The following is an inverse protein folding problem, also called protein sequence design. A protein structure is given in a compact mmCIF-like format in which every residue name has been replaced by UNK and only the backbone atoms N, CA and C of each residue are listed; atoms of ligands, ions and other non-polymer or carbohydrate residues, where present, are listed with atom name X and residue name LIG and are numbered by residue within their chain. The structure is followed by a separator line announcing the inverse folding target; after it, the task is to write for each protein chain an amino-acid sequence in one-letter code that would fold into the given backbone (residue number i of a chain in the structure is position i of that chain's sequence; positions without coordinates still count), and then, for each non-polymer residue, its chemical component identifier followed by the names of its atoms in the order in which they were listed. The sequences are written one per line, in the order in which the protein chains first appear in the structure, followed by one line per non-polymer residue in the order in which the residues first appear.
data_IF_556213369948
#
_entry.id   IF_556213369948
#
_cell.length_a   1.000
_cell.length_b   1.000
_cell.length_c   1.000
_cell.angle_alpha   90.00
_cell.angle_beta   90.00
_cell.angle_gamma   90.00
#
_symmetry.space_group_name_H-M   'P 1'
#
loop_
_entity.id
_entity.type
_entity.pdbx_description
1 polymer ?
#
# COMPACT_ATOMS: atom_id res chain seq x y z
N UNK A 1 -24.02 -5.59 11.64
CA UNK A 1 -23.23 -5.62 12.52
C UNK A 1 -22.22 -5.24 11.86
N UNK A 2 -21.72 -3.99 12.14
CA UNK A 2 -20.18 -3.49 11.24
C UNK A 2 -19.43 -4.53 11.41
N UNK A 3 -18.78 -5.02 12.55
CA UNK A 3 -17.91 -6.65 12.19
C UNK A 3 -18.33 -7.23 11.41
N UNK A 4 -19.27 -7.56 10.68
CA UNK A 4 -20.18 -8.74 10.22
C UNK A 4 -19.72 -8.48 8.77
N UNK A 5 -19.26 -6.65 8.32
CA UNK A 5 -19.48 -6.17 7.55
C UNK A 5 -18.01 -6.01 6.77
N UNK A 6 -16.98 -6.17 8.24
CA UNK A 6 -15.48 -5.58 8.06
C UNK A 6 -15.08 -6.95 7.05
N UNK A 7 -13.85 -6.58 5.93
CA UNK A 7 -13.07 -7.83 5.20
C UNK A 7 -12.14 -8.06 6.60
N UNK A 8 -11.71 -9.53 6.62
CA UNK A 8 -10.91 -10.07 7.48
C UNK A 8 -9.56 -9.21 7.44
N UNK A 9 -9.10 -9.06 6.07
CA UNK A 9 -7.59 -8.09 5.60
C UNK A 9 -7.60 -6.54 5.73
N UNK A 10 -8.73 -6.40 6.62
CA UNK A 10 -8.98 -4.69 7.38
C UNK A 10 -8.43 -5.32 8.66
N UNK A 11 -9.12 -6.32 9.23
CA UNK A 11 -8.70 -6.59 10.35
C UNK A 11 -7.67 -7.01 10.50
N UNK A 12 -6.62 -7.32 10.00
CA UNK A 12 -5.41 -7.42 9.83
C UNK A 12 -4.44 -6.39 9.80
N UNK A 13 -5.32 -5.31 8.96
CA UNK A 13 -3.96 -3.97 9.01
C UNK A 13 -4.78 -3.28 10.45
N UNK A 14 -5.87 -3.44 11.10
CA UNK A 14 -6.38 -2.06 12.28
C UNK A 14 -5.41 -3.14 13.25
N UNK A 15 -4.66 -4.74 13.39
CA UNK A 15 -4.25 -5.11 14.51
C UNK A 15 -2.83 -5.15 14.23
N UNK A 16 -2.24 -4.40 13.39
CA UNK A 16 -0.84 -3.97 12.98
C UNK A 16 -0.21 -2.99 13.66
N UNK A 17 0.92 -3.68 14.42
CA UNK A 17 1.84 -2.74 15.15
C UNK A 17 1.83 -1.24 14.32
N UNK A 18 2.01 -1.40 13.13
CA UNK A 18 1.91 -0.06 12.10
C UNK A 18 0.34 -0.02 11.41
N UNK A 19 -0.51 0.05 12.18
CA UNK A 19 -1.49 0.19 11.85
C UNK A 19 -2.08 1.29 11.32
N UNK A 20 -1.05 2.69 12.08
CA UNK A 20 -1.50 4.11 11.26
C UNK A 20 -0.71 4.47 10.19
N UNK A 21 0.26 3.74 9.84
CA UNK A 21 1.28 3.51 8.26
C UNK A 21 -0.18 3.47 7.47
N UNK A 22 -0.33 1.92 7.62
CA UNK A 22 -1.43 0.90 6.63
C UNK A 22 -2.57 1.98 6.35
N UNK A 23 -3.77 2.45 7.50
CA UNK A 23 -4.67 3.33 7.36
C UNK A 23 -4.30 4.40 6.57
N UNK A 24 -3.08 5.17 7.13
CA UNK A 24 -3.09 5.96 6.29
C UNK A 24 -2.17 6.23 4.74
N UNK A 25 -1.73 5.01 4.70
CA UNK A 25 -1.72 4.66 2.92
C UNK A 25 -2.64 4.14 2.37
N UNK A 26 -3.65 3.69 2.91
CA UNK A 26 -5.02 3.34 2.23
C UNK A 26 -5.92 4.76 1.81
N UNK A 27 -5.66 5.88 2.86
CA UNK A 27 -6.34 6.67 2.63
C UNK A 27 -5.75 7.60 1.29
N UNK A 28 -4.44 7.68 1.14
CA UNK A 28 -3.17 7.92 0.20
C UNK A 28 -3.85 7.12 -1.76
N UNK A 29 -3.99 6.63 -1.20
CA UNK A 29 -4.50 5.11 -2.18
C UNK A 29 -5.81 5.72 -2.54
N UNK A 30 -6.65 5.64 -1.44
CA UNK A 30 -8.37 6.02 -2.58
C UNK A 30 -8.54 7.43 -2.71
N UNK A 31 -7.68 8.32 -2.17
CA UNK A 31 -7.15 9.58 -2.46
C UNK A 31 -7.40 9.58 -3.91
N UNK A 32 -6.05 8.74 -4.50
CA UNK A 32 -5.58 8.43 -5.61
C UNK A 32 -6.32 8.21 -6.86
N UNK A 33 -7.27 7.23 -6.27
CA UNK A 33 -8.45 6.69 -6.96
C UNK A 33 -9.96 7.77 -7.33
N UNK A 34 -9.96 8.42 -6.41
CA UNK A 34 -10.87 9.40 -7.00
C UNK A 34 -11.58 10.11 -8.37
N UNK A 35 -9.70 10.02 -8.81
CA UNK A 35 -9.55 10.34 -10.18
C UNK A 35 -8.66 9.85 -11.17
N UNK A 36 -8.42 8.73 -11.14
CA UNK A 36 -7.63 7.82 -11.77
C UNK A 36 -8.13 6.29 -11.97
N UNK A 37 -8.74 5.81 -12.95
CA UNK A 37 -9.13 4.63 -13.18
C UNK A 37 -7.84 2.88 -12.65
N UNK A 38 -7.02 3.86 -13.17
CA UNK A 38 -5.62 3.04 -12.91
C UNK A 38 -4.10 4.09 -12.55
N UNK A 39 -3.40 3.36 -12.28
CA UNK A 39 -2.05 4.03 -11.77
C UNK A 39 -1.05 3.47 -11.95
N UNK A 40 0.17 3.87 -12.37
CA UNK A 40 1.36 3.18 -12.59
C UNK A 40 1.94 2.82 -10.93
N UNK A 41 2.48 1.57 -10.97
CA UNK A 41 2.75 1.29 -9.42
C UNK A 41 3.77 2.29 -8.94
N UNK A 42 4.67 2.59 -10.04
CA UNK A 42 5.94 4.19 -9.43
C UNK A 42 4.86 5.17 -9.27
N UNK A 43 4.36 5.57 -9.83
CA UNK A 43 3.22 6.72 -9.50
C UNK A 43 2.82 6.90 -7.87
N UNK A 44 2.03 5.47 -7.71
CA UNK A 44 2.24 4.84 -6.55
C UNK A 44 3.16 5.12 -5.37
N UNK A 45 4.14 4.61 -5.60
CA UNK A 45 4.85 4.65 -4.50
C UNK A 45 5.88 6.06 -4.48
N UNK A 46 5.52 7.12 -5.32
CA UNK A 46 5.95 8.52 -5.40
C UNK A 46 4.53 9.13 -4.38
N UNK A 47 3.49 9.02 -4.44
CA UNK A 47 2.43 9.28 -3.69
C UNK A 47 2.68 8.81 -2.56
N UNK A 48 3.06 8.04 -2.15
CA UNK A 48 2.89 7.51 -0.79
C UNK A 48 4.24 8.04 0.18
N UNK A 49 5.34 8.40 -0.84
CA UNK A 49 6.48 9.11 -0.45
C UNK A 49 6.12 10.40 0.38
N UNK A 50 5.85 10.62 -0.83
CA UNK A 50 5.58 12.54 -1.00
C UNK A 50 4.42 12.82 -0.07
N UNK A 51 3.38 11.79 0.42
CA UNK A 51 2.08 11.89 1.60
C UNK A 51 3.02 11.48 3.14
N UNK A 52 3.95 10.89 3.07
CA UNK A 52 4.09 9.50 4.35
C UNK A 52 5.53 9.76 4.78
N UNK A 53 6.44 10.25 3.61
CA UNK A 53 7.75 10.27 4.24
C UNK A 53 8.21 9.56 5.43
N UNK A 54 7.90 10.89 6.35
CA UNK A 54 7.94 10.71 8.33
C UNK A 54 7.89 9.52 8.55
N UNK A 55 6.67 9.04 8.41
CA UNK A 55 6.17 7.45 8.91
C UNK A 55 6.97 6.51 8.45
N UNK A 56 6.71 6.63 6.87
CA UNK A 56 7.42 5.31 6.40
C UNK A 56 9.08 5.29 6.90
N UNK A 57 9.82 6.34 6.95
CA UNK A 57 11.46 6.01 7.65
C UNK A 57 11.20 5.43 9.04
N UNK A 58 10.29 6.37 10.08
CA UNK A 58 10.38 6.22 11.12
C UNK A 58 9.50 4.90 11.47
N UNK A 59 8.83 4.24 10.83
CA UNK A 59 8.33 2.60 11.07
C UNK A 59 9.11 1.52 11.85
N UNK A 60 8.63 1.13 12.52
CA UNK A 60 9.41 -0.25 12.98
C UNK A 60 9.17 -1.53 11.95
N UNK A 61 9.62 -1.70 11.54
CA UNK A 61 9.09 -2.81 10.04
C UNK A 61 10.02 -3.92 10.15
N UNK A 62 10.75 -4.16 11.86
CA UNK A 62 11.48 -5.44 12.02
C UNK A 62 10.88 -6.58 12.11
N UNK A 63 9.18 -6.67 12.52
CA UNK A 63 8.59 -8.14 12.49
C UNK A 63 8.08 -8.68 10.98
N UNK A 64 8.51 -7.14 10.22
CA UNK A 64 7.78 -7.87 8.53
C UNK A 64 9.08 -8.58 7.66
N UNK A 65 8.50 -9.11 6.74
CA UNK A 65 9.37 -9.85 5.71
C UNK A 65 9.85 -8.80 4.82
N UNK A 66 10.96 -7.91 5.01
CA UNK A 66 11.21 -7.10 4.11
C UNK A 66 11.77 -8.37 3.32
N UNK A 67 12.10 -7.75 1.95
CA UNK A 67 13.02 -8.23 1.01
C UNK A 67 13.76 -6.87 1.06
N UNK A 68 15.09 -7.76 0.50
CA UNK A 68 16.69 -7.19 0.46
C UNK A 68 16.59 -5.77 -0.07
N UNK A 69 15.75 -5.69 -1.19
CA UNK A 69 15.85 -4.40 -1.40
C UNK A 69 14.54 -3.43 -1.16
N UNK A 70 14.13 -3.67 0.02
CA UNK A 70 13.16 -2.88 0.52
C UNK A 70 13.26 -1.81 1.93
N UNK A 71 15.06 -2.11 2.25
CA UNK A 71 15.23 -1.11 3.06
C UNK A 71 15.28 0.29 3.21
N UNK A 72 15.16 0.71 1.96
CA UNK A 72 15.26 2.39 1.85
C UNK A 72 14.22 2.79 1.86
N UNK A 73 14.26 4.64 2.05
CA UNK A 73 12.57 4.68 1.89
C UNK A 73 11.79 4.15 0.81
N UNK A 74 12.33 4.44 -0.49
CA UNK A 74 11.56 3.75 -1.66
C UNK A 74 11.41 2.19 -1.36
N UNK A 75 12.39 1.45 -1.06
CA UNK A 75 11.80 0.07 -0.91
C UNK A 75 10.67 -0.19 0.35
N UNK A 76 10.68 0.50 1.39
CA UNK A 76 9.90 0.72 2.13
C UNK A 76 8.59 1.12 1.57
N UNK A 77 8.43 1.85 0.46
CA UNK A 77 7.34 2.62 -0.14
C UNK A 77 6.86 1.17 -0.62
N UNK A 78 7.44 0.96 -1.46
CA UNK A 78 7.40 -0.64 -2.40
C UNK A 78 6.70 -1.66 -1.48
N UNK A 79 7.52 -1.79 -0.13
CA UNK A 79 7.28 -2.99 0.27
C UNK A 79 5.96 -2.69 0.96
N UNK A 80 4.64 -1.19 1.33
CA UNK A 80 4.01 -0.94 1.73
C UNK A 80 3.00 -1.23 0.21
N UNK A 81 3.31 -0.88 -1.21
CA UNK A 81 2.05 -1.62 -2.22
C UNK A 81 2.38 -3.20 -2.18
N UNK A 82 3.07 -3.45 -1.78
CA UNK A 82 3.23 -4.87 -1.99
C UNK A 82 1.94 -5.73 -0.76
N UNK A 83 2.29 -5.14 0.60
CA UNK A 83 1.39 -5.51 1.35
C UNK A 83 0.01 -4.90 1.30
N UNK A 84 -0.36 -3.55 0.45
CA UNK A 84 -1.72 -3.84 0.19
C UNK A 84 -2.34 -4.78 -1.00
N UNK A 85 -1.33 -5.03 -1.75
CA UNK A 85 -1.79 -6.23 -2.29
C UNK A 85 -2.04 -7.24 -2.21
N UNK A 86 -0.94 -7.76 -1.33
CA UNK A 86 -1.03 -9.03 -0.06
C UNK A 86 -2.23 -9.34 0.39
N UNK A 87 -3.08 -7.81 0.85
CA UNK A 87 -4.21 -8.20 1.64
C UNK A 87 -5.46 -7.46 0.76
N UNK A 88 -5.39 -7.57 -0.36
CA UNK A 88 -6.36 -7.45 -1.18
C UNK A 88 -6.84 -6.10 -1.16
N UNK A 89 -6.47 -5.08 -1.17
CA UNK A 89 -6.62 -3.88 -1.55
C UNK A 89 -6.71 -3.21 -2.78
N UNK A 90 -5.46 -3.75 -3.85
CA UNK A 90 -5.51 -3.52 -5.04
C UNK A 90 -4.95 -5.11 -5.37
N UNK A 91 -5.04 -4.66 -7.49
CA UNK A 91 -4.15 -5.54 -7.88
C UNK A 91 -2.80 -4.91 -9.06
N UNK A 92 -2.59 -5.46 -9.48
CA UNK A 92 -0.78 -5.02 -10.07
C UNK A 92 -1.29 -6.27 -11.15
N UNK A 93 -1.18 -5.05 -12.41
CA UNK A 93 -1.01 -6.08 -14.02
C UNK A 93 -0.07 -5.39 -14.69
N UNK A 94 0.38 -5.79 -15.48
CA UNK A 94 1.98 -5.92 -16.05
C UNK A 94 1.20 -5.44 -17.92
N UNK A 95 1.09 -4.51 -18.15
CA UNK A 95 0.84 -3.86 -19.49
C UNK A 95 1.72 -4.44 -20.20
N UNK A 96 1.28 -4.30 -21.62
CA UNK A 96 1.82 -4.41 -22.97
C UNK A 96 3.47 -3.13 -22.87
N UNK A 97 3.16 -1.90 -22.46
CA UNK A 97 4.62 -1.43 -22.31
C UNK A 97 4.86 -1.95 -21.33
N UNK A 98 5.31 -3.31 -20.38
CA UNK A 98 6.02 -3.52 -19.78
C UNK A 98 5.81 -2.78 -18.00
N UNK A 99 4.94 -1.93 -18.30
CA UNK A 99 4.82 -1.27 -17.24
C UNK A 99 3.88 -2.03 -16.11
N UNK A 100 4.24 -1.95 -15.00
CA UNK A 100 3.12 -2.65 -13.78
C UNK A 100 2.22 -1.71 -13.54
N UNK A 101 0.73 -1.51 -13.31
CA UNK A 101 -0.72 -0.69 -13.21
C UNK A 101 -1.48 -1.19 -11.82
N UNK A 102 -1.62 -0.06 -11.22
CA UNK A 102 -2.05 -0.34 -9.77
C UNK A 102 -3.80 0.12 -10.44
N UNK A 103 -4.70 -1.22 -10.07
CA UNK A 103 -6.56 -0.84 -10.05
C UNK A 103 -6.55 -1.79 -8.77
N UNK A 104 -7.82 -0.59 -7.90
CA UNK A 104 -8.71 -1.27 -7.37
C UNK A 104 -9.34 -2.68 -7.86
N UNK A 105 -9.47 -3.41 -6.92
CA UNK A 105 -10.20 -5.16 -6.96
C UNK A 105 -11.50 -4.31 -6.95
N UNK A 106 -12.44 -5.38 -8.09
CA UNK A 106 -14.04 -5.24 -8.50
C UNK A 106 -14.83 -5.45 -7.50
#
# INVERSE_FOLDING_TARGET
DLYEIVPEYLFSVLVSKNKRLYVNSLFVLLDAFKTHLQISKDALVSMLIAALENEIISADLSDEALLENEYSLSGRAHFIVRKLKTNGWITIETESDFIDYVTLPV
#
